data_IF_763497404908
#
_entry.id   IF_763497404908
#
_cell.length_a   1.000
_cell.length_b   1.000
_cell.length_c   1.000
_cell.angle_alpha   90.00
_cell.angle_beta   90.00
_cell.angle_gamma   90.00
#
_symmetry.space_group_name_H-M   'P 1'
#
loop_
_entity.id
_entity.type
_entity.pdbx_description
1 polymer ?
#
# COMPACT_ATOMS: atom_id res chain seq x y z
N UNK A 1 -15.91 -7.63 14.38
CA UNK A 1 -14.88 -8.87 14.58
C UNK A 1 -14.15 -8.21 13.31
N UNK A 2 -13.22 -7.63 13.75
CA UNK A 2 -12.06 -7.06 12.84
C UNK A 2 -11.18 -8.32 12.10
N UNK A 3 -11.12 -8.63 10.44
CA UNK A 3 -10.49 -9.35 10.04
C UNK A 3 -8.88 -9.49 10.47
N UNK A 4 -8.44 -10.27 10.88
CA UNK A 4 -7.18 -10.19 11.09
C UNK A 4 -6.36 -10.06 9.71
N UNK A 5 -5.57 -8.49 10.42
CA UNK A 5 -4.69 -7.72 9.62
C UNK A 5 -4.00 -8.80 8.41
N UNK A 6 -3.61 -8.84 7.49
CA UNK A 6 -2.93 -9.55 6.23
C UNK A 6 -1.55 -8.55 6.47
N UNK A 7 -0.27 -9.36 7.34
CA UNK A 7 0.58 -9.16 6.63
C UNK A 7 1.18 -7.92 5.89
N UNK A 8 1.91 -7.28 5.58
CA UNK A 8 1.70 -6.60 4.32
C UNK A 8 3.50 -6.28 3.80
N UNK A 9 3.24 -7.04 2.59
CA UNK A 9 4.60 -6.67 1.76
C UNK A 9 5.37 -5.06 2.26
N UNK A 10 6.56 -5.40 2.20
CA UNK A 10 7.25 -3.79 2.25
C UNK A 10 8.32 -3.28 0.94
N UNK A 11 8.64 -2.58 0.18
CA UNK A 11 9.35 -2.01 -0.84
C UNK A 11 10.19 -0.81 -0.58
N UNK A 12 11.38 -0.82 -1.11
CA UNK A 12 12.70 -0.15 -0.43
C UNK A 12 12.74 0.56 -1.98
N UNK A 13 12.38 1.38 -3.12
CA UNK A 13 12.68 1.72 -3.83
C UNK A 13 14.21 2.14 -4.63
N UNK A 14 14.38 2.53 -3.33
CA UNK A 14 15.58 3.69 -3.42
C UNK A 14 16.80 2.91 -2.30
N UNK A 15 16.34 1.46 -1.93
CA UNK A 15 17.11 0.84 -1.12
C UNK A 15 17.42 1.10 0.54
N UNK A 16 17.73 0.49 1.26
CA UNK A 16 17.43 0.82 2.72
C UNK A 16 17.79 1.88 3.24
N UNK A 17 17.66 2.62 4.83
CA UNK A 17 18.44 3.81 4.87
C UNK A 17 19.76 3.06 5.10
N UNK A 18 20.83 4.26 4.62
CA UNK A 18 22.58 3.90 4.38
C UNK A 18 23.33 3.78 6.11
N UNK A 19 22.44 3.86 7.02
CA UNK A 19 22.66 4.08 8.27
C UNK A 19 22.16 3.03 8.65
N UNK A 20 23.00 2.04 9.39
CA UNK A 20 22.48 0.86 9.81
C UNK A 20 22.06 0.96 11.40
N UNK A 21 22.02 2.16 12.07
CA UNK A 21 21.05 2.49 13.49
C UNK A 21 19.48 2.99 12.85
N UNK A 22 19.87 3.50 11.60
CA UNK A 22 18.40 4.40 10.92
C UNK A 22 17.45 2.97 10.11
N UNK A 23 18.63 2.36 9.79
CA UNK A 23 17.89 1.23 8.78
C UNK A 23 16.69 0.31 9.64
N UNK A 24 17.50 -0.05 11.11
CA UNK A 24 17.07 -0.95 11.61
C UNK A 24 15.61 -0.20 12.44
N UNK A 25 15.97 1.35 12.96
CA UNK A 25 14.71 1.81 13.41
C UNK A 25 13.36 2.09 12.04
N UNK A 26 13.72 2.10 10.91
CA UNK A 26 12.91 1.77 10.12
C UNK A 26 12.23 0.63 9.97
N UNK A 27 13.21 -0.48 9.77
CA UNK A 27 12.47 -1.91 10.00
C UNK A 27 11.49 -1.84 10.62
N UNK A 28 11.85 -1.46 11.93
CA UNK A 28 11.14 -1.63 13.40
C UNK A 28 9.80 -0.89 12.93
N UNK A 29 9.79 0.53 12.29
CA UNK A 29 8.62 1.36 12.64
C UNK A 29 7.64 0.35 11.19
N UNK A 30 8.37 -0.13 10.35
CA UNK A 30 7.20 -0.88 9.17
C UNK A 30 6.35 -1.63 10.01
N UNK A 31 7.35 -2.56 10.50
CA UNK A 31 6.81 -3.85 11.06
C UNK A 31 5.46 -3.33 12.48
N UNK A 32 5.57 -2.35 12.99
CA UNK A 32 4.83 -1.71 13.73
C UNK A 32 3.67 -1.41 13.54
N UNK A 33 3.68 -0.79 12.05
CA UNK A 33 2.82 -0.46 10.89
C UNK A 33 1.63 -1.37 10.22
N UNK A 34 1.97 -2.65 11.07
CA UNK A 34 1.48 -3.85 10.17
C UNK A 34 2.46 -4.69 8.87
N UNK A 35 3.45 -3.80 8.80
CA UNK A 35 4.36 -4.41 7.82
C UNK A 35 4.83 -5.88 7.75
N UNK A 36 4.81 -6.59 7.18
CA UNK A 36 5.80 -8.01 6.81
C UNK A 36 6.78 -8.48 7.13
N UNK A 37 7.90 -8.60 7.49
CA UNK A 37 9.16 -8.68 8.06
C UNK A 37 9.75 -9.38 7.02
N UNK A 38 9.18 -11.26 6.88
CA UNK A 38 9.69 -12.11 6.14
C UNK A 38 9.28 -11.46 4.67
N UNK A 39 8.52 -10.71 4.11
CA UNK A 39 8.00 -9.56 2.91
C UNK A 39 9.01 -8.61 2.54
N UNK A 40 9.60 -8.08 3.36
CA UNK A 40 10.93 -7.28 2.63
C UNK A 40 11.42 -7.33 1.16
N UNK A 41 11.07 -6.64 0.58
CA UNK A 41 11.97 -6.56 -0.82
C UNK A 41 12.68 -5.29 -0.69
N UNK A 42 13.84 -5.58 -0.85
CA UNK A 42 15.02 -4.28 -1.51
C UNK A 42 15.10 -5.00 -2.68
N UNK A 43 15.10 -3.49 -3.85
CA UNK A 43 15.81 -3.54 -4.81
C UNK A 43 17.18 -4.06 -5.41
N UNK A 44 17.50 -4.86 -6.14
CA UNK A 44 18.82 -5.83 -6.30
C UNK A 44 19.84 -4.50 -6.31
N UNK A 45 19.45 -3.26 -6.41
CA UNK A 45 20.78 -2.24 -6.83
C UNK A 45 19.71 -1.03 -6.41
N UNK A 46 20.28 0.50 -6.00
CA UNK A 46 19.96 1.49 -5.53
C UNK A 46 19.04 2.16 -6.52
N UNK A 47 19.23 1.97 -7.70
CA UNK A 47 18.25 2.80 -9.30
C UNK A 47 16.73 1.95 -9.35
N UNK A 48 15.90 2.78 -9.51
CA UNK A 48 14.60 2.84 -9.56
C UNK A 48 13.83 1.76 -10.54
N UNK A 49 14.72 1.72 -11.74
CA UNK A 49 14.53 0.75 -12.90
C UNK A 49 14.51 -0.59 -12.67
N UNK A 50 15.35 -1.04 -11.56
CA UNK A 50 16.01 -2.62 -11.34
C UNK A 50 14.73 -2.62 -10.42
N UNK A 51 14.78 -1.75 -9.56
CA UNK A 51 13.61 -1.68 -8.52
C UNK A 51 12.34 -2.25 -9.41
N UNK A 52 12.14 -1.37 -10.52
CA UNK A 52 10.68 -1.73 -11.06
C UNK A 52 10.77 -3.04 -11.92
N UNK A 53 11.59 -3.52 -12.37
CA UNK A 53 11.95 -4.83 -13.28
C UNK A 53 11.64 -5.52 -12.17
N UNK A 54 12.03 -6.00 -11.06
CA UNK A 54 12.06 -7.14 -9.97
C UNK A 54 10.40 -7.04 -9.03
N UNK A 55 10.01 -5.72 -8.70
CA UNK A 55 8.62 -6.24 -8.17
C UNK A 55 7.34 -6.26 -9.27
N UNK A 56 7.78 -6.05 -10.88
CA UNK A 56 6.81 -5.90 -11.62
C UNK A 56 6.76 -7.57 -11.83
N UNK A 57 7.88 -8.47 -10.99
CA UNK A 57 7.63 -9.82 -11.89
C UNK A 57 6.63 -10.66 -10.71
N UNK A 58 6.88 -9.88 -9.13
CA UNK A 58 6.34 -10.80 -8.00
C UNK A 58 4.97 -10.72 -8.11
N UNK A 59 4.46 -12.00 -8.08
CA UNK A 59 3.30 -12.36 -7.93
C UNK A 59 1.71 -11.48 -6.64
N UNK A 60 2.67 -10.76 -5.80
CA UNK A 60 2.01 -10.09 -4.77
C UNK A 60 1.63 -8.95 -5.52
N UNK A 61 2.34 -8.13 -6.44
CA UNK A 61 2.39 -7.04 -6.99
C UNK A 61 1.38 -7.96 -8.25
N UNK A 62 1.40 -8.53 -9.03
CA UNK A 62 0.63 -8.90 -9.71
C UNK A 62 -0.91 -8.82 -9.83
N UNK A 63 -1.06 -9.31 -8.50
CA UNK A 63 -2.36 -9.77 -8.57
C UNK A 63 -3.29 -8.69 -7.26
N UNK A 64 -2.27 -7.71 -7.34
CA UNK A 64 -3.30 -6.44 -6.60
C UNK A 64 -4.02 -6.23 -5.65
N UNK A 65 -4.22 -7.79 -4.83
CA UNK A 65 -5.38 -7.97 -3.88
C UNK A 65 -4.49 -7.00 -2.34
N UNK A 66 -3.14 -6.84 -2.60
CA UNK A 66 -2.46 -6.67 -1.37
C UNK A 66 -2.27 -5.25 -2.08
N UNK A 67 -2.23 -4.24 -0.14
CA UNK A 67 -1.71 -3.02 -0.45
C UNK A 67 -0.53 -3.20 0.07
N UNK A 68 0.53 -2.94 -0.55
CA UNK A 68 1.89 -2.77 -0.25
C UNK A 68 2.45 -1.76 0.71
N UNK A 69 3.30 -1.48 1.43
CA UNK A 69 4.28 -0.40 1.90
C UNK A 69 5.34 -0.18 1.20
N UNK A 70 5.48 1.05 0.23
CA UNK A 70 6.46 1.59 -0.82
C UNK A 70 7.28 2.77 0.73
N UNK A 71 8.29 2.30 -0.05
CA UNK A 71 8.57 2.93 1.64
C UNK A 71 10.16 4.31 0.56
N UNK A 72 10.09 5.22 1.15
CA UNK A 72 10.89 5.98 -0.08
C UNK A 72 11.95 6.74 1.51
N UNK A 73 13.25 6.28 1.35
CA UNK A 73 14.43 6.53 2.08
C UNK A 73 15.40 7.35 1.93
N UNK A 74 15.62 7.89 0.70
CA UNK A 74 16.19 8.68 0.39
C UNK A 74 15.79 10.18 0.13
N UNK A 75 16.19 11.21 0.96
CA UNK A 75 15.21 12.17 1.09
C UNK A 75 16.04 13.53 0.97
N UNK A 76 17.35 13.74 0.47
CA UNK A 76 18.33 14.71 0.47
C UNK A 76 17.77 15.84 -0.11
N UNK A 77 16.77 15.65 -1.68
CA UNK A 77 15.96 16.87 -1.84
C UNK A 77 14.62 15.96 -1.93
N UNK A 78 13.46 16.43 -1.06
CA UNK A 78 12.21 15.23 -0.58
C UNK A 78 11.31 15.65 -1.91
N UNK A 79 10.80 17.24 -2.66
CA UNK A 79 10.12 17.42 -3.30
C UNK A 79 9.93 16.91 -4.60
N UNK A 80 11.06 17.17 -5.43
CA UNK A 80 11.38 16.39 -6.81
C UNK A 80 11.31 15.04 -6.84
N UNK A 81 12.30 14.31 -5.81
CA UNK A 81 12.44 13.10 -6.16
C UNK A 81 11.76 12.08 -5.46
N UNK A 82 11.10 12.46 -4.69
CA UNK A 82 10.21 11.83 -3.90
C UNK A 82 8.50 11.64 -4.72
N UNK A 83 8.39 13.26 -5.74
CA UNK A 83 7.18 12.33 -6.52
C UNK A 83 7.34 12.60 -7.61
N UNK A 84 8.79 11.93 -8.44
CA UNK A 84 8.90 11.87 -9.61
C UNK A 84 9.41 10.45 -9.63
N UNK A 85 10.12 9.72 -8.53
CA UNK A 85 10.20 8.70 -8.19
C UNK A 85 9.21 7.40 -8.30
N UNK A 86 7.81 8.30 -7.31
CA UNK A 86 6.51 7.30 -7.24
C UNK A 86 5.99 7.75 -8.55
N UNK A 87 6.10 8.49 -9.62
CA UNK A 87 4.89 9.02 -10.70
C UNK A 87 5.90 8.23 -11.71
N UNK A 88 7.46 7.40 -12.15
CA UNK A 88 7.78 6.85 -12.52
C UNK A 88 7.42 5.66 -12.25
N UNK A 89 7.27 5.14 -10.58
CA UNK A 89 6.72 3.58 -10.12
C UNK A 89 4.99 3.47 -10.65
N UNK A 90 4.87 4.21 -10.59
CA UNK A 90 3.09 4.10 -10.64
C UNK A 90 2.76 4.00 -11.85
N UNK A 91 3.59 4.86 -13.14
CA UNK A 91 3.58 4.49 -14.80
C UNK A 91 3.63 3.20 -15.15
N UNK A 92 4.95 3.05 -14.19
CA UNK A 92 5.20 1.60 -15.12
C UNK A 92 4.92 0.16 -14.20
N UNK A 93 4.32 0.50 -12.95
CA UNK A 93 3.52 -0.55 -12.10
C UNK A 93 2.23 -0.16 -11.58
N UNK A 94 1.18 0.26 -12.21
CA UNK A 94 -0.33 0.60 -12.08
C UNK A 94 -0.64 0.13 -10.61
N UNK A 95 -0.56 -1.21 -10.52
CA UNK A 95 -1.14 -1.55 -8.90
C UNK A 95 -0.64 -1.30 -8.29
N UNK A 96 0.47 -0.44 -7.93
CA UNK A 96 1.38 0.53 -6.71
C UNK A 96 0.46 1.42 -6.61
N UNK A 97 -0.53 1.91 -7.49
CA UNK A 97 -0.89 2.97 -7.06
C UNK A 97 -2.32 3.32 -6.04
N UNK A 98 -1.98 2.12 -5.67
CA UNK A 98 -3.86 1.23 -4.11
C UNK A 98 -1.96 1.64 -3.05
N UNK A 99 -0.86 1.33 -2.96
CA UNK A 99 0.12 1.22 -2.08
C UNK A 99 -0.07 1.91 -0.78
N UNK A 100 0.04 2.09 0.14
CA UNK A 100 0.47 2.93 0.94
C UNK A 100 2.11 3.80 0.75
N UNK A 101 2.18 4.59 0.16
CA UNK A 101 3.50 5.26 0.25
C UNK A 101 3.91 6.16 1.05
N UNK A 102 5.20 5.67 1.83
CA UNK A 102 6.00 6.20 3.11
C UNK A 102 7.14 7.01 2.68
N UNK A 103 7.16 7.79 3.52
CA UNK A 103 8.43 8.41 3.48
C UNK A 103 8.94 8.31 4.91
N UNK A 104 10.40 7.75 5.19
CA UNK A 104 10.91 7.48 6.32
C UNK A 104 11.92 8.64 6.46
N UNK A 105 11.57 9.30 7.82
CA UNK A 105 13.07 10.54 7.90
C UNK A 105 13.49 9.78 9.13
N UNK A 106 15.04 10.58 9.48
CA UNK A 106 15.52 10.33 10.50
C UNK A 106 14.88 11.54 11.49
N UNK A 107 14.71 11.47 12.64
CA UNK A 107 14.76 12.37 13.70
C UNK A 107 15.41 13.64 13.49
N UNK A 108 16.69 14.09 13.24
CA UNK A 108 17.32 15.09 12.81
C UNK A 108 17.09 15.34 11.76
N UNK A 109 16.46 15.09 10.87
CA UNK A 109 16.33 15.57 9.61
C UNK A 109 14.98 15.56 9.43
N UNK A 110 14.18 15.34 10.51
CA UNK A 110 12.66 15.37 10.08
C UNK A 110 12.02 16.59 10.12
N UNK A 111 12.84 17.82 10.69
CA UNK A 111 12.19 19.36 10.93
C UNK A 111 12.31 20.37 9.59
N UNK A 112 13.80 19.99 9.32
CA UNK A 112 13.89 20.24 7.56
C UNK A 112 13.30 19.35 6.70
N UNK A 113 12.69 18.23 6.83
CA UNK A 113 12.22 17.79 5.77
C UNK A 113 10.64 18.30 5.40
N UNK A 114 10.42 18.30 6.77
CA UNK A 114 8.92 19.52 6.60
C UNK A 114 8.82 20.57 6.35
N UNK A 115 9.56 21.27 6.22
CA UNK A 115 9.83 22.84 6.04
C UNK A 115 9.97 22.98 4.68
N UNK A 116 10.79 22.02 4.20
CA UNK A 116 10.90 21.78 3.13
C UNK A 116 9.62 21.51 2.14
N UNK A 117 9.25 20.50 2.16
CA UNK A 117 7.89 19.82 1.75
C UNK A 117 6.98 20.80 2.21
N UNK A 118 6.99 21.44 3.21
CA UNK A 118 5.73 22.59 3.14
C UNK A 118 5.26 23.60 1.79
N UNK A 119 6.59 23.31 1.16
CA UNK A 119 6.30 24.51 0.11
C UNK A 119 6.14 23.83 -1.21
N UNK A 120 6.01 22.71 -1.16
CA UNK A 120 5.48 21.62 -2.57
C UNK A 120 4.25 21.02 -2.12
N UNK A 121 3.24 21.16 -0.97
CA UNK A 121 2.56 20.44 -0.59
C UNK A 121 1.71 20.91 0.29
N UNK A 122 1.00 20.60 1.26
CA UNK A 122 0.46 20.59 2.47
C UNK A 122 0.48 19.38 3.95
N UNK A 123 0.48 19.87 4.99
CA UNK A 123 0.00 18.42 5.84
C UNK A 123 -1.13 18.39 6.63
N UNK A 124 -1.97 17.62 6.51
CA UNK A 124 -3.17 17.69 7.23
C UNK A 124 -2.92 17.54 8.38
N UNK A 125 -2.37 17.48 9.16
CA UNK A 125 -2.10 17.19 10.83
C UNK A 125 -0.64 17.81 11.31
N UNK A 126 0.08 18.46 11.02
CA UNK A 126 1.63 18.77 11.53
C UNK A 126 2.13 18.47 12.45
N UNK A 127 1.61 18.66 13.64
CA UNK A 127 1.62 18.04 14.72
C UNK A 127 1.81 17.01 15.13
N UNK A 128 0.97 15.52 14.67
CA UNK A 128 1.10 14.51 14.05
C UNK A 128 2.67 13.51 14.34
N UNK A 129 2.95 12.74 15.09
CA UNK A 129 3.99 11.89 15.25
C UNK A 129 3.85 11.22 14.03
N UNK A 130 2.92 10.92 13.04
CA UNK A 130 3.05 10.84 11.80
C UNK A 130 1.86 11.57 11.20
N UNK A 131 2.76 12.44 10.30
CA UNK A 131 1.45 13.62 9.82
C UNK A 131 1.65 13.22 8.28
N UNK A 132 0.56 13.43 8.07
CA UNK A 132 0.34 12.74 5.96
C UNK A 132 0.48 14.43 5.53
N UNK A 133 1.95 14.21 4.58
CA UNK A 133 1.79 15.13 3.53
C UNK A 133 1.22 14.94 2.36
N UNK A 134 0.62 15.52 1.49
CA UNK A 134 -0.22 15.50 0.27
C UNK A 134 0.51 16.63 -0.33
N UNK A 135 1.04 16.50 -1.85
CA UNK A 135 1.85 16.78 -2.52
C UNK A 135 0.82 18.22 -3.34
N UNK A 136 1.34 19.17 -4.48
CA UNK A 136 0.43 19.90 -5.29
C UNK A 136 -0.58 18.87 -6.63
N UNK A 137 0.52 17.47 -6.75
CA UNK A 137 -0.58 17.01 -7.74
C UNK A 137 -1.33 15.46 -6.95
N UNK A 138 -1.43 15.99 -5.62
CA UNK A 138 -3.16 15.21 -5.09
C UNK A 138 -2.24 14.03 -4.22
N UNK A 139 -0.60 13.90 -4.57
CA UNK A 139 -0.36 12.43 -4.14
C UNK A 139 0.04 12.71 -2.46
N UNK A 140 -0.60 11.37 -1.61
CA UNK A 140 -0.33 11.63 -0.40
C UNK A 140 1.03 10.40 -0.25
N UNK A 141 1.42 11.00 0.94
CA UNK A 141 2.67 10.47 2.21
C UNK A 141 2.32 10.24 3.52
N UNK A 142 2.77 9.06 4.15
CA UNK A 142 2.77 9.01 5.21
C UNK A 142 3.94 9.58 5.71
N UNK A 143 4.25 10.55 6.82
CA UNK A 143 5.85 10.74 6.84
C UNK A 143 5.90 9.87 8.28
N UNK A 144 6.87 9.53 8.42
CA UNK A 144 7.42 8.48 9.76
C UNK A 144 8.90 8.62 10.00
N UNK A 145 9.18 8.99 11.37
CA UNK A 145 10.47 9.11 11.79
C UNK A 145 10.32 7.96 12.93
N UNK A 146 12.06 7.53 13.51
CA UNK A 146 11.96 6.76 14.80
C UNK A 146 11.56 7.59 15.87
N UNK A 147 10.91 8.69 16.17
CA UNK A 147 10.68 9.38 17.20
C UNK A 147 8.94 8.93 17.20
N UNK A 148 8.53 7.99 16.44
CA UNK A 148 7.13 7.79 17.23
C UNK A 148 6.89 6.59 17.92
N UNK A 149 6.57 6.58 19.03
CA UNK A 149 6.73 5.73 20.27
C UNK A 149 5.27 5.34 20.21
N UNK A 150 4.25 6.24 20.09
CA UNK A 150 2.68 5.26 19.83
C UNK A 150 2.24 4.51 18.56
N UNK A 151 2.71 3.35 19.19
CA UNK A 151 2.20 2.30 17.64
C UNK A 151 0.76 2.42 17.52
N UNK A 152 -0.54 2.87 18.60
CA UNK A 152 -1.89 2.40 17.97
C UNK A 152 -1.90 3.56 17.54
N UNK A 153 -1.91 5.26 17.35
CA UNK A 153 -1.79 6.41 16.68
C UNK A 153 -0.72 6.06 15.29
N UNK A 154 0.30 5.45 15.36
CA UNK A 154 0.86 4.81 13.99
C UNK A 154 -0.75 3.90 13.11
N UNK A 155 -1.44 2.57 13.55
CA UNK A 155 -1.80 1.69 13.49
C UNK A 155 -3.42 2.71 12.49
N UNK A 156 -3.47 3.59 13.13
CA UNK A 156 -5.06 4.60 12.68
C UNK A 156 -4.54 5.47 12.09
N UNK A 157 -3.06 5.92 11.95
CA UNK A 157 -3.27 6.73 10.52
C UNK A 157 -2.73 6.04 9.00
N UNK A 158 -2.39 4.91 9.23
CA UNK A 158 -2.23 4.01 8.30
C UNK A 158 -3.15 3.44 7.93
N UNK A 159 -4.38 3.36 8.17
CA UNK A 159 -5.61 2.96 8.15
C UNK A 159 -6.44 4.33 7.63
N UNK A 160 -6.44 5.47 7.60
CA UNK A 160 -6.63 6.45 7.48
C UNK A 160 -5.58 6.47 6.11
N UNK A 161 -5.04 6.40 6.13
CA UNK A 161 -3.72 6.66 4.63
C UNK A 161 -5.13 5.45 3.44
N UNK A 162 -5.05 4.22 3.73
CA UNK A 162 -5.70 3.31 3.33
C UNK A 162 -6.98 3.60 2.68
N UNK A 163 -7.94 4.40 3.76
CA UNK A 163 -9.22 5.08 3.25
C UNK A 163 -9.47 5.88 2.49
N UNK A 164 -8.72 7.05 2.71
CA UNK A 164 -8.69 7.63 1.83
C UNK A 164 -8.50 7.84 0.50
N UNK A 165 -7.44 6.58 0.19
CA UNK A 165 -6.66 5.89 -0.95
C UNK A 165 -7.24 5.35 -2.40
N UNK A 166 -8.67 5.11 -1.70
CA UNK A 166 -9.65 4.53 -2.69
C UNK A 166 -9.71 5.48 -3.60
N UNK A 167 -9.63 5.34 -4.79
CA UNK A 167 -10.42 6.03 -5.82
C UNK A 167 -12.03 5.93 -5.60
N UNK A 168 -12.85 6.86 -6.29
CA UNK A 168 -14.36 7.47 -5.30
C UNK A 168 -14.83 6.79 -6.50
N UNK A 169 -14.45 5.62 -6.84
CA UNK A 169 -15.46 5.02 -8.21
C UNK A 169 -15.91 3.40 -7.88
N UNK A 170 -15.66 3.17 -6.72
CA UNK A 170 -16.16 1.78 -6.36
C UNK A 170 -17.49 1.78 -5.16
N UNK A 171 -18.55 2.38 -5.99
CA UNK A 171 -19.70 2.12 -5.54
C UNK A 171 -19.80 0.68 -5.47
N UNK A 172 -19.40 -0.44 -4.45
CA UNK A 172 -19.81 -1.74 -4.65
C UNK A 172 -21.47 -1.42 -4.36
N UNK A 173 -22.41 -1.55 -6.12
CA UNK A 173 -23.37 -1.74 -5.94
C UNK A 173 -23.59 -3.66 -5.93
N UNK A 174 -23.41 -3.85 -4.72
CA UNK A 174 -23.78 -5.02 -3.62
C UNK A 174 -26.08 -5.22 -4.64
N UNK A 175 -26.22 -5.51 -6.10
CA UNK A 175 -27.35 -6.30 -6.34
C UNK A 175 -27.87 -6.92 -5.86
N UNK A 176 -28.79 -7.03 -4.91
CA UNK A 176 -29.31 -8.02 -3.97
C UNK A 176 -29.47 -8.94 -5.43
N UNK A 177 -29.12 -9.97 -5.03
CA UNK A 177 -29.62 -10.96 -6.56
C UNK A 177 -30.87 -11.72 -5.98
N UNK A 178 -31.63 -11.39 -6.42
CA UNK A 178 -32.86 -12.26 -6.13
C UNK A 178 -32.86 -13.57 -5.99
N UNK A 179 -33.43 -14.22 -5.40
CA UNK A 179 -33.55 -15.56 -5.66
C UNK A 179 -33.94 -16.53 -6.68
N UNK A 180 -33.13 -17.45 -7.04
CA UNK A 180 -33.31 -17.96 -8.48
C UNK A 180 -34.88 -18.66 -7.90
N UNK A 181 -36.05 -18.61 -8.62
CA UNK A 181 -37.44 -19.27 -8.81
C UNK A 181 -37.01 -20.61 -9.45
N UNK A 182 -37.12 -21.71 -7.98
CA UNK A 182 -37.19 -23.16 -8.36
C UNK A 182 -38.15 -23.36 -9.43
N UNK A 183 -38.38 -23.97 -10.51
CA UNK A 183 -39.03 -24.38 -11.64
C UNK A 183 -38.73 -25.93 -11.26
N UNK A 184 -39.83 -26.64 -10.77
CA UNK A 184 -40.07 -28.24 -10.58
C UNK A 184 -39.58 -28.55 -11.47
N UNK A 185 -39.32 -30.08 -11.29
CA UNK A 185 -39.18 -31.02 -12.48
C UNK A 185 -40.05 -31.36 -13.22
N UNK A 186 -40.09 -31.48 -14.40
CA UNK A 186 -41.38 -32.14 -15.38
C UNK A 186 -41.00 -33.89 -15.51
N UNK A 187 -42.31 -34.41 -14.44
CA UNK A 187 -42.39 -35.97 -14.49
C UNK A 187 -42.00 -36.13 -15.94
N UNK A 188 -40.83 -37.19 -16.63
CA UNK A 188 -41.43 -37.84 -17.77
C UNK A 188 -42.19 -39.23 -17.61
N UNK A 189 -43.25 -39.83 -18.13
CA UNK A 189 -43.56 -41.19 -17.17
C UNK A 189 -42.71 -41.98 -19.00
N UNK A 190 -41.88 -42.64 -19.00
CA UNK A 190 -41.37 -43.81 -19.46
C UNK A 190 -42.33 -45.55 -19.12
N UNK A 191 -43.42 -45.46 -19.72
CA UNK A 191 -43.59 -46.98 -19.83
C UNK A 191 -42.71 -48.01 -20.93
N UNK A 192 -42.46 -49.15 -20.25
CA UNK A 192 -41.86 -50.20 -20.69
C UNK A 192 -42.82 -50.91 -21.51
N UNK A 193 -42.10 -51.29 -22.92
CA UNK A 193 -42.99 -52.37 -23.74
C UNK A 193 -42.65 -53.89 -22.92
N UNK A 194 -42.90 -55.03 -22.73
CA UNK A 194 -42.89 -56.40 -22.15
C UNK A 194 -42.46 -56.70 -23.63
N UNK A 195 -41.21 -57.58 -23.90
CA UNK A 195 -40.77 -58.39 -25.16
C UNK A 195 -41.57 -59.52 -25.20
N UNK A 196 -42.18 -59.53 -26.02
CA UNK A 196 -42.96 -61.41 -26.52
C UNK A 196 -41.84 -61.75 -26.96
N UNK A 197 -41.35 -63.25 -26.67
CA UNK A 197 -41.32 -64.57 -26.96
C UNK A 197 -40.53 -65.63 -26.04
#
# INVERSE_FOLDING_TARGET
MSSPRRARPIFFPQGPVPDSESAAACVEMMHRSGGDLQRLFDGPSTDVESFINHVSRLPVVKNGNERPFVVLTDTENPTATVSDVRGVIERAVPQLAAACWVIYVTAADRQRFISVAATAGSFDDELSPAPMWTTHDMRRYLVLSDEITDTQSLLNRVHEVETRSQPAGTISTLRPRAPAETKPPVRRATSRPTPAV
#
